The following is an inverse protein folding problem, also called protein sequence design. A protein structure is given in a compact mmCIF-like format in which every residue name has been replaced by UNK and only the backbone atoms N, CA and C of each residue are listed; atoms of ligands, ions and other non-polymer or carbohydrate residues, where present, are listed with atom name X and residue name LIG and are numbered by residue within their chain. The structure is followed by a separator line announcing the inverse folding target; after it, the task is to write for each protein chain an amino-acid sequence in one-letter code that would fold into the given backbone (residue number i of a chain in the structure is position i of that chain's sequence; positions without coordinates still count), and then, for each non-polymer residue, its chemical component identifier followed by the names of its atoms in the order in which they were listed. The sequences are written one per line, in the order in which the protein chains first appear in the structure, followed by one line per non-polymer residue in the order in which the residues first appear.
data_IF_478665668568
#
_entry.id   IF_478665668568
#
_cell.length_a   1.000
_cell.length_b   1.000
_cell.length_c   1.000
_cell.angle_alpha   90.00
_cell.angle_beta   90.00
_cell.angle_gamma   90.00
#
_symmetry.space_group_name_H-M   'P 1'
#
loop_
_entity.id
_entity.type
_entity.pdbx_description
1 polymer ?
#
# COMPACT_ATOMS: atom_id res chain seq x y z
N UNK A 1 50.34 -24.68 -15.19
CA UNK A 1 49.54 -26.62 -15.72
C UNK A 1 50.07 -27.79 -14.60
N UNK A 2 51.20 -27.45 -14.98
CA UNK A 2 51.85 -28.52 -14.16
C UNK A 2 52.03 -29.07 -13.24
N UNK A 3 51.64 -28.08 -11.89
CA UNK A 3 51.56 -28.35 -10.63
C UNK A 3 50.21 -29.39 -10.21
N UNK A 4 48.96 -28.38 -11.07
CA UNK A 4 47.75 -29.24 -10.73
C UNK A 4 47.91 -30.75 -11.08
N UNK A 5 48.40 -30.85 -12.44
CA UNK A 5 48.74 -32.28 -12.92
C UNK A 5 49.34 -33.33 -11.57
N UNK A 6 50.69 -32.44 -10.64
CA UNK A 6 51.43 -32.90 -9.87
C UNK A 6 50.50 -33.36 -8.81
N UNK A 7 49.75 -32.34 -7.95
CA UNK A 7 48.68 -32.58 -7.10
C UNK A 7 47.94 -33.40 -7.09
N UNK A 8 47.29 -33.61 -8.48
CA UNK A 8 46.17 -34.91 -8.77
C UNK A 8 46.45 -36.17 -8.58
N UNK A 9 47.96 -36.16 -9.19
CA UNK A 9 48.59 -37.84 -9.15
C UNK A 9 49.20 -37.60 -7.82
N UNK A 10 49.37 -36.94 -7.02
CA UNK A 10 50.21 -37.43 -5.56
C UNK A 10 48.67 -37.64 -4.48
N UNK A 11 47.50 -36.88 -4.77
CA UNK A 11 46.05 -37.62 -4.11
C UNK A 11 45.85 -39.20 -4.70
N UNK A 12 46.13 -39.29 -5.83
CA UNK A 12 45.26 -40.65 -6.60
C UNK A 12 46.56 -41.99 -5.64
N UNK A 13 47.88 -41.28 -5.75
CA UNK A 13 48.70 -42.61 -5.35
C UNK A 13 48.41 -43.01 -3.38
N UNK A 14 47.95 -41.35 -3.11
CA UNK A 14 48.30 -41.33 -1.43
C UNK A 14 47.10 -42.51 -1.41
N UNK A 15 46.04 -42.75 -2.11
CA UNK A 15 44.99 -43.71 -2.03
C UNK A 15 45.61 -44.95 -1.67
N UNK A 16 46.63 -45.49 -2.07
CA UNK A 16 47.17 -46.49 -2.01
C UNK A 16 48.43 -46.67 -0.67
N UNK A 17 48.71 -45.97 -0.24
CA UNK A 17 49.47 -45.48 1.04
C UNK A 17 49.05 -46.12 2.10
N UNK A 18 49.58 -46.58 2.98
CA UNK A 18 49.48 -47.12 4.64
C UNK A 18 49.31 -45.52 4.96
N UNK A 19 48.13 -45.71 6.13
CA UNK A 19 47.87 -44.53 6.88
C UNK A 19 49.29 -43.91 8.10
N UNK A 20 50.42 -44.75 8.36
CA UNK A 20 51.41 -44.20 8.75
C UNK A 20 52.70 -43.98 7.90
N UNK A 21 52.53 -44.16 6.62
CA UNK A 21 52.88 -43.41 5.49
C UNK A 21 52.55 -42.29 5.49
N UNK A 22 51.60 -41.54 5.51
CA UNK A 22 50.83 -40.72 4.79
C UNK A 22 50.64 -39.54 6.12
N UNK A 23 50.83 -40.54 7.68
CA UNK A 23 51.11 -39.44 8.53
C UNK A 23 52.33 -38.63 8.71
N UNK A 24 53.49 -39.98 8.47
CA UNK A 24 54.92 -39.65 8.52
C UNK A 24 55.24 -38.72 7.30
N UNK A 25 54.79 -38.53 6.35
CA UNK A 25 54.63 -37.91 5.36
C UNK A 25 54.25 -36.13 5.44
N UNK A 26 53.42 -36.31 6.19
CA UNK A 26 52.85 -35.32 6.74
C UNK A 26 53.42 -34.30 7.73
N UNK A 27 54.05 -35.09 8.49
CA UNK A 27 55.05 -35.03 9.67
C UNK A 27 56.29 -33.82 9.01
N UNK A 28 56.98 -35.33 8.49
CA UNK A 28 58.06 -34.53 7.33
C UNK A 28 57.63 -32.96 6.49
N UNK A 29 56.29 -32.71 5.87
CA UNK A 29 56.28 -31.96 5.36
C UNK A 29 55.76 -30.75 6.41
N UNK A 30 55.15 -31.06 7.29
CA UNK A 30 55.18 -29.41 8.13
C UNK A 30 56.42 -29.18 8.89
N UNK A 31 57.57 -29.99 8.87
CA UNK A 31 58.76 -29.91 9.63
C UNK A 31 59.81 -28.76 8.79
N UNK A 32 59.20 -29.33 6.96
CA UNK A 32 60.27 -28.56 6.17
C UNK A 32 59.00 -26.96 6.05
N UNK A 33 57.70 -27.00 6.08
CA UNK A 33 57.68 -25.99 6.01
C UNK A 33 57.63 -25.22 7.47
N UNK A 34 57.95 -25.25 8.47
CA UNK A 34 58.57 -24.72 9.58
C UNK A 34 59.77 -24.27 9.57
N UNK A 35 61.03 -25.23 9.03
CA UNK A 35 62.13 -24.24 8.73
C UNK A 35 62.35 -23.13 7.51
N UNK A 36 61.40 -23.84 6.09
CA UNK A 36 61.01 -22.38 5.30
C UNK A 36 60.33 -20.83 6.17
N UNK A 37 59.71 -21.31 7.26
CA UNK A 37 59.07 -20.16 7.08
C UNK A 37 60.33 -19.40 8.20
N UNK A 38 61.16 -19.98 9.09
CA UNK A 38 62.23 -19.20 9.51
C UNK A 38 62.88 -18.23 9.14
N UNK A 39 63.30 -18.74 7.21
CA UNK A 39 63.68 -17.88 6.22
C UNK A 39 63.12 -16.81 5.15
N UNK A 40 61.97 -17.34 5.30
CA UNK A 40 60.70 -16.37 4.62
C UNK A 40 59.87 -14.93 4.83
N UNK A 41 60.13 -14.45 3.82
CA UNK A 41 59.18 -13.00 4.02
C UNK A 41 58.53 -13.20 4.51
N UNK A 42 58.06 -12.10 5.43
CA UNK A 42 56.71 -11.41 6.24
C UNK A 42 55.20 -11.75 5.70
N UNK A 43 54.83 -11.73 4.43
CA UNK A 43 54.56 -11.95 3.71
C UNK A 43 54.30 -12.84 2.38
N UNK A 44 53.16 -14.31 2.19
CA UNK A 44 53.68 -14.87 1.00
C UNK A 44 52.42 -14.68 0.34
N UNK A 45 52.46 -14.58 -1.23
CA UNK A 45 51.64 -13.82 -2.27
C UNK A 45 50.86 -14.95 -2.44
N UNK A 46 50.02 -15.47 -2.75
CA UNK A 46 49.05 -16.13 -3.08
C UNK A 46 48.08 -16.04 -4.83
N UNK A 47 48.61 -17.11 -5.48
CA UNK A 47 47.77 -16.41 -6.78
C UNK A 47 46.75 -16.63 -6.72
N UNK A 48 45.54 -16.44 -7.90
CA UNK A 48 44.00 -16.76 -7.81
C UNK A 48 43.66 -18.15 -7.90
N UNK A 49 44.65 -19.62 -8.23
CA UNK A 49 44.76 -20.90 -8.06
C UNK A 49 44.84 -21.18 -7.03
N UNK A 50 45.68 -20.64 -6.33
CA UNK A 50 45.81 -21.07 -5.06
C UNK A 50 44.95 -21.51 -4.02
N UNK A 51 44.34 -19.61 -4.37
CA UNK A 51 42.74 -19.72 -3.45
C UNK A 51 41.77 -20.50 -3.84
N UNK A 52 41.39 -20.86 -5.21
CA UNK A 52 40.62 -21.71 -5.34
C UNK A 52 40.62 -23.23 -5.11
N UNK A 53 41.94 -23.85 -5.31
CA UNK A 53 42.45 -25.01 -4.62
C UNK A 53 42.29 -25.07 -3.45
N UNK A 54 43.00 -24.00 -2.27
CA UNK A 54 42.51 -24.00 -0.97
C UNK A 54 41.13 -24.08 -0.47
N UNK A 55 40.08 -23.19 -1.03
CA UNK A 55 38.71 -23.18 -0.82
C UNK A 55 38.00 -24.28 -1.32
N UNK A 56 38.42 -25.25 -2.45
CA UNK A 56 37.72 -26.21 -3.22
C UNK A 56 38.12 -27.41 -1.69
N UNK A 57 39.53 -27.40 -1.36
CA UNK A 57 39.84 -28.64 -0.61
C UNK A 57 39.04 -28.34 0.79
N UNK A 58 38.96 -27.11 1.27
CA UNK A 58 38.06 -26.54 2.49
C UNK A 58 36.79 -27.17 2.15
N UNK A 59 36.13 -27.18 1.28
CA UNK A 59 35.13 -27.71 0.72
C UNK A 59 34.63 -29.40 0.90
N UNK A 60 35.58 -29.75 0.63
CA UNK A 60 35.90 -31.64 0.30
C UNK A 60 35.97 -31.96 1.98
N UNK A 61 37.56 -31.17 2.68
CA UNK A 61 37.44 -31.61 3.90
C UNK A 61 37.35 -30.47 4.64
N UNK A 62 36.69 -30.33 5.91
CA UNK A 62 36.50 -29.25 6.46
C UNK A 62 37.55 -28.99 7.76
N UNK A 63 38.50 -30.43 8.11
CA UNK A 63 39.70 -30.48 8.80
C UNK A 63 40.86 -30.08 8.28
N UNK A 64 40.70 -29.63 7.18
CA UNK A 64 41.91 -29.12 6.16
C UNK A 64 42.39 -28.03 6.80
N UNK A 65 41.33 -26.79 7.62
CA UNK A 65 41.65 -25.50 8.23
C UNK A 65 42.64 -25.64 9.34
N UNK A 66 42.80 -27.21 9.80
CA UNK A 66 43.95 -27.40 11.16
C UNK A 66 45.23 -27.47 10.69
N UNK A 67 45.35 -28.07 9.30
CA UNK A 67 46.69 -28.31 8.46
C UNK A 67 47.12 -26.85 8.07
N UNK A 68 46.49 -25.81 7.78
CA UNK A 68 46.74 -24.54 7.79
C UNK A 68 47.79 -23.87 8.45
N UNK A 69 48.94 -23.83 7.75
CA UNK A 69 50.05 -22.82 8.74
C UNK A 69 50.59 -22.08 8.01
N UNK A 70 50.76 -21.42 6.58
CA UNK A 70 50.92 -20.38 5.90
C UNK A 70 49.92 -19.56 5.73
N UNK A 71 48.70 -19.67 5.93
CA UNK A 71 47.28 -18.95 6.40
C UNK A 71 46.72 -18.98 7.29
N UNK A 72 45.86 -17.90 7.69
CA UNK A 72 44.75 -17.94 8.40
C UNK A 72 43.38 -18.64 8.21
N UNK A 73 42.81 -19.48 9.41
CA UNK A 73 41.48 -20.26 8.87
C UNK A 73 40.95 -18.86 8.57
N UNK A 74 40.62 -17.68 9.34
CA UNK A 74 39.67 -16.62 8.96
C UNK A 74 39.87 -16.48 7.80
N UNK A 75 41.28 -16.41 7.02
CA UNK A 75 41.43 -15.74 5.49
C UNK A 75 40.89 -16.68 4.82
N UNK A 76 40.61 -17.93 4.60
CA UNK A 76 40.45 -18.78 4.26
C UNK A 76 38.74 -18.71 4.16
N UNK A 77 38.27 -18.78 5.24
CA UNK A 77 36.56 -18.69 4.76
C UNK A 77 36.31 -17.14 4.54
N UNK A 78 36.93 -16.30 4.68
CA UNK A 78 36.96 -15.04 4.12
C UNK A 78 36.81 -14.94 2.32
N UNK A 79 37.73 -16.02 1.79
CA UNK A 79 37.82 -16.51 0.03
C UNK A 79 36.23 -17.35 -0.06
N UNK A 80 36.01 -18.34 0.56
CA UNK A 80 34.66 -19.13 0.39
C UNK A 80 33.45 -18.19 0.35
N UNK A 81 33.65 -17.18 1.31
CA UNK A 81 32.40 -16.65 1.60
C UNK A 81 32.14 -15.71 0.28
N UNK A 82 33.79 -15.20 0.09
CA UNK A 82 33.55 -13.98 -0.98
C UNK A 82 33.13 -14.94 -2.46
N UNK A 83 33.87 -16.24 -2.50
CA UNK A 83 33.59 -17.14 -3.62
C UNK A 83 32.09 -17.63 -3.88
N UNK A 84 31.54 -17.84 -2.36
CA UNK A 84 29.73 -18.01 -2.60
C UNK A 84 29.04 -17.26 -2.31
N UNK A 85 29.43 -15.83 -2.23
CA UNK A 85 28.98 -14.23 -2.75
C UNK A 85 28.65 -14.04 -4.06
N UNK A 86 29.38 -14.45 -4.82
CA UNK A 86 29.90 -14.05 -6.50
C UNK A 86 29.26 -15.00 -7.16
N UNK A 87 29.60 -16.44 -6.65
CA UNK A 87 28.61 -17.63 -7.12
C UNK A 87 26.75 -17.05 -7.18
N UNK A 88 26.87 -16.82 -6.10
CA UNK A 88 24.92 -16.72 -5.92
C UNK A 88 24.51 -15.48 -6.93
N UNK A 89 25.35 -14.41 -6.68
CA UNK A 89 25.11 -13.11 -7.70
C UNK A 89 25.56 -13.24 -9.00
N UNK A 90 26.09 -14.03 -9.35
CA UNK A 90 26.28 -14.40 -11.06
C UNK A 90 25.33 -15.17 -11.21
N UNK A 91 24.90 -16.60 -10.43
CA UNK A 91 23.62 -17.25 -10.58
C UNK A 91 22.04 -16.38 -10.21
N UNK A 92 22.30 -15.52 -9.61
CA UNK A 92 20.71 -14.47 -9.50
C UNK A 92 20.68 -13.68 -10.18
N UNK A 93 21.54 -13.71 -11.39
CA UNK A 93 21.28 -12.64 -12.42
C UNK A 93 19.87 -12.42 -12.98
N UNK A 94 18.76 -11.73 -13.03
CA UNK A 94 17.70 -11.85 -13.61
C UNK A 94 17.85 -11.95 -15.16
N UNK A 95 17.53 -13.72 -15.77
CA UNK A 95 17.16 -13.62 -17.01
C UNK A 95 16.20 -12.68 -17.74
N UNK A 96 16.21 -11.45 -17.90
CA UNK A 96 14.78 -11.10 -18.67
C UNK A 96 14.19 -10.04 -17.23
N UNK A 97 13.85 -9.08 -16.72
CA UNK A 97 13.12 -8.63 -16.03
C UNK A 97 11.71 -8.49 -16.71
N UNK A 98 10.76 -8.08 -15.67
CA UNK A 98 9.53 -7.67 -16.25
C UNK A 98 9.58 -6.38 -16.96
N UNK A 99 8.70 -6.89 -18.72
CA UNK A 99 8.62 -5.40 -19.06
C UNK A 99 8.67 -4.15 -18.25
N UNK A 100 9.38 -2.91 -18.41
CA UNK A 100 9.19 -2.13 -18.09
C UNK A 100 8.05 -0.86 -18.54
N UNK A 101 6.97 -0.25 -16.78
CA UNK A 101 5.81 0.20 -17.96
C UNK A 101 6.49 1.35 -19.17
N UNK A 102 4.99 1.71 -19.84
CA UNK A 102 5.44 2.26 -20.50
C UNK A 102 5.62 3.98 -20.43
N UNK A 103 6.47 4.64 -20.55
CA UNK A 103 7.04 6.35 -20.40
C UNK A 103 5.75 6.59 -20.26
N UNK A 104 4.70 6.84 -21.34
CA UNK A 104 3.29 7.52 -21.57
C UNK A 104 2.80 7.45 -19.72
N UNK A 105 2.58 6.44 -19.56
CA UNK A 105 1.73 5.27 -18.39
C UNK A 105 2.59 6.26 -17.05
N UNK A 106 3.78 6.49 -17.23
CA UNK A 106 4.60 6.60 -16.24
C UNK A 106 4.21 8.45 -15.88
N UNK A 107 4.54 9.02 -17.16
CA UNK A 107 4.01 10.64 -16.83
C UNK A 107 2.16 10.48 -16.99
N UNK A 108 1.81 9.75 -16.83
CA UNK A 108 0.35 10.21 -16.59
C UNK A 108 0.13 9.88 -15.08
N UNK A 109 0.70 9.22 -14.17
CA UNK A 109 0.59 8.39 -13.18
C UNK A 109 1.67 9.51 -11.64
N UNK A 110 2.06 10.73 -12.71
CA UNK A 110 2.71 11.43 -12.32
C UNK A 110 2.39 12.60 -12.22
N UNK A 111 1.35 12.99 -13.51
CA UNK A 111 0.42 14.32 -13.48
C UNK A 111 -0.98 13.92 -12.77
N UNK A 112 -1.48 12.70 -12.71
CA UNK A 112 -2.31 12.32 -11.74
C UNK A 112 -2.05 12.72 -10.33
N UNK A 113 -0.81 12.50 -9.75
CA UNK A 113 -0.54 12.29 -8.87
C UNK A 113 -0.19 14.00 -8.10
N UNK A 114 0.62 14.96 -9.25
CA UNK A 114 0.60 16.71 -9.06
C UNK A 114 -0.75 17.05 -8.51
N UNK A 115 -1.73 16.69 -9.83
CA UNK A 115 -3.01 17.61 -9.55
C UNK A 115 -4.02 16.78 -8.83
N UNK A 116 -3.59 15.82 -8.07
CA UNK A 116 -4.55 15.21 -7.07
C UNK A 116 -3.80 15.38 -5.64
N UNK A 117 -3.28 16.24 -4.83
CA UNK A 117 -2.32 16.29 -3.54
C UNK A 117 -2.76 15.28 -2.61
N UNK A 118 -4.44 14.92 -2.58
CA UNK A 118 -4.77 13.87 -1.50
C UNK A 118 -5.01 12.55 -2.13
N UNK A 119 -4.65 12.10 -3.25
CA UNK A 119 -4.40 10.77 -3.70
C UNK A 119 -3.54 9.81 -3.30
N UNK A 120 -4.00 8.76 -3.04
CA UNK A 120 -2.81 7.74 -2.80
C UNK A 120 -2.93 6.71 -3.92
N UNK A 121 -1.81 6.01 -3.95
CA UNK A 121 -1.91 4.70 -4.71
C UNK A 121 -3.11 4.01 -4.72
N UNK A 122 -3.96 3.49 -4.52
CA UNK A 122 -4.87 2.85 -4.75
C UNK A 122 -6.40 3.72 -5.25
N UNK A 123 -6.16 4.84 -5.15
CA UNK A 123 -7.33 5.47 -6.07
C UNK A 123 -6.46 5.94 -7.47
N UNK A 124 -5.67 6.43 -7.83
CA UNK A 124 -4.73 6.81 -8.85
C UNK A 124 -5.24 4.99 -9.37
N UNK A 125 -5.01 4.15 -9.25
CA UNK A 125 -5.03 3.03 -9.68
C UNK A 125 -6.48 2.22 -10.18
N UNK A 126 -7.37 2.64 -9.42
CA UNK A 126 -8.47 3.02 -9.54
C UNK A 126 -9.26 3.76 -11.31
N UNK A 127 -8.77 4.74 -11.16
CA UNK A 127 -8.57 5.74 -12.31
C UNK A 127 -8.49 5.45 -13.44
N UNK A 128 -7.18 4.90 -13.30
CA UNK A 128 -6.38 4.21 -14.36
C UNK A 128 -7.22 3.38 -15.00
N UNK A 129 -7.63 2.23 -14.03
CA UNK A 129 -8.56 1.09 -14.64
C UNK A 129 -10.07 1.64 -15.37
N UNK A 130 -10.22 2.69 -14.68
CA UNK A 130 -11.17 3.18 -15.49
C UNK A 130 -10.93 3.85 -16.82
N UNK A 131 -9.99 4.13 -16.92
CA UNK A 131 -9.68 4.85 -18.93
C UNK A 131 -9.12 3.39 -19.43
N UNK A 132 -8.75 2.35 -18.61
CA UNK A 132 -8.33 1.40 -19.53
C UNK A 132 -6.99 0.77 -19.57
N UNK A 133 -5.72 1.29 -18.35
CA UNK A 133 -4.70 0.92 -18.17
C UNK A 133 -4.53 0.26 -17.32
N UNK A 134 -4.34 -0.89 -17.46
CA UNK A 134 -4.16 -2.34 -16.12
C UNK A 134 -2.51 -1.72 -16.28
N UNK A 135 -2.50 -1.42 -14.99
CA UNK A 135 -1.25 -1.39 -13.83
C UNK A 135 -1.17 -2.03 -12.88
N UNK A 136 -0.71 -2.36 -12.14
CA UNK A 136 -0.56 -2.98 -10.87
C UNK A 136 -0.35 -2.21 -9.77
N UNK A 137 -0.87 -1.72 -8.46
CA UNK A 137 -1.32 -0.59 -7.91
C UNK A 137 0.10 -0.07 -7.10
N UNK A 138 1.28 -1.74 -7.04
CA UNK A 138 2.76 -1.00 -6.89
C UNK A 138 3.43 -0.64 -8.03
N UNK A 139 2.96 -0.50 -8.73
CA UNK A 139 3.57 0.09 -9.98
C UNK A 139 3.54 1.33 -9.79
N UNK A 140 2.15 2.06 -9.93
CA UNK A 140 1.47 3.07 -9.53
C UNK A 140 2.19 4.16 -7.62
N UNK A 141 2.32 3.57 -6.92
CA UNK A 141 2.75 3.48 -5.88
C UNK A 141 4.39 3.76 -6.09
N UNK A 142 5.28 3.28 -6.99
CA UNK A 142 6.23 3.49 -7.58
C UNK A 142 6.94 4.32 -7.85
N UNK A 143 5.88 5.26 -9.27
CA UNK A 143 6.04 6.11 -9.69
C UNK A 143 5.29 7.15 -9.78
N UNK A 144 4.45 7.43 -8.03
CA UNK A 144 3.57 8.31 -7.50
C UNK A 144 4.90 9.54 -7.47
N UNK A 145 4.43 10.90 -7.23
CA UNK A 145 5.28 11.74 -6.27
C UNK A 145 6.14 11.27 -5.14
N UNK A 146 6.69 11.11 -4.83
CA UNK A 146 7.32 10.62 -3.02
C UNK A 146 6.82 12.16 -2.50
N UNK A 147 6.04 12.43 -1.13
CA UNK A 147 5.49 12.99 -0.10
C UNK A 147 6.48 12.97 0.93
N UNK A 148 6.61 13.69 1.77
CA UNK A 148 7.35 13.72 2.88
C UNK A 148 6.20 12.89 4.04
N UNK A 149 5.41 13.12 3.73
CA UNK A 149 4.43 12.59 4.62
C UNK A 149 3.56 11.70 4.41
N UNK A 150 3.58 10.12 4.92
CA UNK A 150 3.21 8.90 3.99
C UNK A 150 1.38 9.48 4.11
N UNK A 151 0.38 9.11 3.21
CA UNK A 151 -1.03 9.20 3.55
C UNK A 151 -1.25 8.18 4.72
N UNK A 152 -2.21 8.69 5.67
CA UNK A 152 -2.55 7.70 7.42
C UNK A 152 -2.91 6.11 7.00
N UNK A 153 -2.33 5.62 7.33
CA UNK A 153 -2.47 4.02 7.41
C UNK A 153 -3.48 3.53 8.38
N UNK A 154 -4.91 3.29 7.69
CA UNK A 154 -5.59 2.86 8.77
C UNK A 154 -6.87 2.18 8.20
N UNK A 155 -7.03 1.71 7.23
CA UNK A 155 -8.42 1.52 6.68
C UNK A 155 -8.77 0.15 6.79
N UNK A 156 -8.26 -1.04 7.04
CA UNK A 156 -8.28 -2.41 6.37
C UNK A 156 -9.50 -3.09 7.13
N UNK A 157 -10.17 -2.76 8.33
CA UNK A 157 -11.09 -4.08 8.84
C UNK A 157 -12.39 -3.86 8.95
N UNK A 158 -13.08 -2.74 8.11
CA UNK A 158 -14.68 -2.35 8.55
C UNK A 158 -16.01 -2.65 7.82
N UNK A 159 -16.17 -3.25 6.44
CA UNK A 159 -17.05 -3.49 6.24
C UNK A 159 -17.19 -4.58 5.40
N UNK A 160 -17.63 -6.11 6.12
CA UNK A 160 -17.90 -6.82 5.36
C UNK A 160 -19.17 -7.40 5.69
N UNK A 161 -20.30 -6.69 6.57
CA UNK A 161 -21.42 -7.22 7.02
C UNK A 161 -22.49 -6.42 6.83
N UNK A 162 -23.01 -6.64 5.56
CA UNK A 162 -24.75 -6.43 5.62
C UNK A 162 -25.19 -5.20 5.48
N UNK A 163 -24.81 -5.12 3.64
CA UNK A 163 -25.06 -3.51 2.89
C UNK A 163 -26.66 -3.58 2.83
N UNK A 164 -27.44 -4.46 2.56
CA UNK A 164 -28.63 -4.14 1.98
C UNK A 164 -29.88 -3.77 2.46
N UNK A 165 -30.19 -2.48 2.47
CA UNK A 165 -31.16 -2.02 3.05
C UNK A 165 -30.63 -1.65 4.83
N UNK A 166 -29.61 -0.78 5.23
CA UNK A 166 -29.03 -0.25 6.06
C UNK A 166 -28.56 0.95 5.35
N UNK A 167 -28.99 2.06 6.21
CA UNK A 167 -28.25 3.34 5.78
C UNK A 167 -28.25 3.71 7.49
N UNK A 168 -26.78 5.03 7.44
CA UNK A 168 -26.40 5.75 8.18
C UNK A 168 -26.76 7.07 8.45
N UNK A 169 -27.07 7.42 9.10
CA UNK A 169 -27.06 8.99 9.26
C UNK A 169 -26.42 10.00 10.49
N UNK A 170 -25.94 10.89 10.17
CA UNK A 170 -25.35 11.72 11.41
C UNK A 170 -25.49 13.16 10.93
N UNK A 171 -24.39 13.65 12.04
CA UNK A 171 -24.89 15.42 11.71
C UNK A 171 -23.16 15.68 12.02
N UNK A 172 -22.55 16.64 11.24
CA UNK A 172 -21.19 17.10 11.16
C UNK A 172 -21.38 18.70 11.19
N UNK A 173 -20.28 19.39 11.96
CA UNK A 173 -20.11 20.74 12.48
C UNK A 173 -18.98 21.45 10.97
N UNK A 174 -19.87 22.86 10.57
CA UNK A 174 -18.76 23.47 9.84
C UNK A 174 -19.07 24.72 9.86
N UNK A 175 -18.02 25.23 10.99
CA UNK A 175 -17.28 26.85 11.22
C UNK A 175 -18.02 27.58 9.56
N UNK A 176 -18.28 28.77 9.38
CA UNK A 176 -18.10 29.97 8.45
C UNK A 176 -17.28 30.92 8.51
N UNK A 177 -16.71 31.43 7.84
CA UNK A 177 -15.64 32.80 8.16
C UNK A 177 -16.07 33.84 9.36
N UNK A 178 -17.90 33.78 9.71
CA UNK A 178 -17.88 35.04 10.64
C UNK A 178 -18.24 33.88 11.90
N UNK A 179 -17.62 32.86 11.99
CA UNK A 179 -17.30 31.98 13.36
C UNK A 179 -18.87 31.51 13.44
N UNK A 180 -19.88 31.42 12.66
CA UNK A 180 -20.98 30.86 13.13
C UNK A 180 -20.90 29.48 12.33
N UNK A 181 -21.83 28.48 13.35
CA UNK A 181 -21.62 26.95 13.18
C UNK A 181 -23.03 26.66 12.16
N UNK A 182 -22.53 26.08 11.09
CA UNK A 182 -23.63 25.21 10.39
C UNK A 182 -23.50 23.70 10.21
N UNK A 183 -24.92 23.77 10.20
CA UNK A 183 -25.03 21.91 10.75
C UNK A 183 -25.34 20.98 8.97
N UNK A 184 -24.11 20.06 9.16
CA UNK A 184 -24.79 19.07 7.97
C UNK A 184 -25.14 18.24 8.16
N UNK A 185 -26.19 17.58 7.90
CA UNK A 185 -26.77 16.41 8.19
C UNK A 185 -26.27 15.31 6.83
N UNK A 186 -25.80 13.94 6.69
CA UNK A 186 -25.53 12.96 5.81
C UNK A 186 -26.50 11.81 5.99
N UNK A 187 -26.95 11.43 5.27
CA UNK A 187 -27.45 10.20 4.96
C UNK A 187 -26.99 9.19 3.86
N UNK A 188 -26.00 8.27 4.35
CA UNK A 188 -25.13 6.99 3.61
C UNK A 188 -25.86 5.94 3.47
N UNK A 189 -26.08 5.29 2.45
CA UNK A 189 -26.15 3.61 2.18
C UNK A 189 -25.48 2.92 2.17
N UNK A 190 -25.22 1.57 3.29
CA UNK A 190 -24.54 0.86 3.09
C UNK A 190 -24.06 -0.31 1.65
N UNK A 191 -25.18 -0.44 1.47
CA UNK A 191 -25.16 -0.75 0.07
C UNK A 191 -24.30 0.14 -1.20
N UNK A 192 -23.14 -0.59 -1.60
CA UNK A 192 -22.18 0.23 -2.87
C UNK A 192 -21.99 1.88 -2.06
N UNK A 193 -22.29 1.92 -0.68
CA UNK A 193 -21.99 3.41 -0.02
C UNK A 193 -22.29 4.33 -0.88
N UNK A 194 -23.38 4.62 -1.40
CA UNK A 194 -23.88 5.46 -2.14
C UNK A 194 -24.53 7.10 -0.93
N UNK A 195 -24.18 7.86 -1.11
CA UNK A 195 -24.50 8.71 -0.54
C UNK A 195 -25.60 9.64 -0.75
N UNK A 196 -26.53 9.19 0.05
CA UNK A 196 -28.33 9.65 -0.42
C UNK A 196 -28.73 10.94 -0.31
N UNK A 197 -27.99 11.72 0.91
CA UNK A 197 -28.69 13.17 0.90
C UNK A 197 -27.06 13.64 1.53
N UNK A 198 -27.41 15.16 1.63
CA UNK A 198 -26.77 16.28 2.12
C UNK A 198 -27.19 17.21 2.41
N UNK A 199 -27.80 17.73 3.67
CA UNK A 199 -28.38 18.71 4.18
C UNK A 199 -27.91 19.84 4.95
N UNK A 200 -28.13 21.17 4.72
CA UNK A 200 -27.09 22.14 5.72
C UNK A 200 -28.18 22.35 6.46
N UNK A 201 -28.12 23.39 7.60
CA UNK A 201 -29.07 23.79 8.42
C UNK A 201 -28.37 24.93 9.58
N UNK A 202 -28.56 26.11 9.98
CA UNK A 202 -27.82 26.73 11.02
C UNK A 202 -28.59 26.20 12.60
N UNK A 203 -29.94 25.67 12.42
CA UNK A 203 -30.78 25.17 13.49
C UNK A 203 -31.09 23.71 13.15
N UNK A 204 -30.89 22.65 13.35
CA UNK A 204 -31.07 21.30 13.65
C UNK A 204 -32.51 21.28 14.50
N UNK A 205 -33.44 20.93 13.85
CA UNK A 205 -34.28 20.19 14.81
C UNK A 205 -34.81 19.22 14.01
N UNK A 206 -35.79 18.58 15.11
CA UNK A 206 -36.16 16.94 15.04
C UNK A 206 -37.21 16.89 13.45
N UNK A 207 -37.79 18.02 13.29
CA UNK A 207 -38.59 17.90 12.13
C UNK A 207 -37.86 18.30 11.35
N UNK A 208 -36.83 19.56 11.02
CA UNK A 208 -35.54 19.63 10.13
C UNK A 208 -35.15 18.30 9.58
N UNK A 209 -35.21 17.36 10.25
CA UNK A 209 -34.38 16.31 9.97
C UNK A 209 -35.00 15.18 9.57
N UNK A 210 -36.50 15.32 9.71
CA UNK A 210 -37.60 14.28 9.68
C UNK A 210 -37.67 14.92 7.75
N UNK A 211 -37.75 15.75 7.58
CA UNK A 211 -38.02 16.49 6.25
C UNK A 211 -37.03 15.84 5.14
N UNK A 212 -35.63 16.25 6.00
CA UNK A 212 -34.54 15.93 5.02
C UNK A 212 -34.77 14.70 5.01
N UNK A 213 -34.94 13.51 6.06
CA UNK A 213 -35.01 12.33 5.73
C UNK A 213 -36.16 11.83 4.59
N UNK A 214 -37.28 12.28 4.54
CA UNK A 214 -38.64 12.30 3.57
C UNK A 214 -38.03 12.97 2.11
N UNK A 215 -36.88 13.79 2.27
CA UNK A 215 -36.14 14.29 0.60
C UNK A 215 -35.61 12.97 0.35
N UNK A 216 -34.76 12.72 0.93
CA UNK A 216 -33.50 12.03 0.48
C UNK A 216 -33.90 10.31 -0.03
N UNK A 217 -35.09 10.13 1.10
CA UNK A 217 -35.52 8.48 0.84
C UNK A 217 -36.33 8.66 -0.04
N UNK A 218 -37.62 9.34 -0.62
CA UNK A 218 -38.82 8.84 -1.60
C UNK A 218 -39.25 7.83 -0.81
N UNK A 219 -40.23 7.72 -1.78
CA UNK A 219 -41.53 6.57 -1.83
C UNK A 219 -40.76 4.95 -2.21
N UNK A 220 -39.77 4.94 -2.96
CA UNK A 220 -39.11 3.55 -3.39
C UNK A 220 -37.88 3.45 -3.20
N UNK A 221 -36.91 3.91 -2.11
CA UNK A 221 -35.57 3.83 -1.90
C UNK A 221 -35.52 4.05 -0.60
N UNK A 222 -36.50 3.84 0.56
CA UNK A 222 -36.53 4.02 1.96
C UNK A 222 -35.46 2.55 2.44
N UNK A 223 -34.50 2.94 3.25
CA UNK A 223 -33.91 2.02 3.85
C UNK A 223 -34.80 1.13 4.65
N UNK A 224 -34.35 -0.06 4.86
CA UNK A 224 -35.27 -1.55 6.23
C UNK A 224 -35.01 -0.70 7.63
N UNK A 225 -33.34 -0.45 7.59
CA UNK A 225 -32.83 0.48 9.16
C UNK A 225 -32.41 1.75 8.12
N UNK A 226 -32.33 2.29 9.82
CA UNK A 226 -31.40 4.11 9.93
C UNK A 226 -30.39 3.64 11.29
N UNK A 227 -29.13 3.60 11.07
CA UNK A 227 -28.02 3.65 12.04
C UNK A 227 -28.12 5.06 12.40
N UNK A 228 -27.96 5.63 13.66
CA UNK A 228 -27.93 7.02 14.45
C UNK A 228 -27.37 7.30 15.36
N UNK A 229 -26.65 8.18 15.59
CA UNK A 229 -26.09 8.31 16.88
C UNK A 229 -27.23 8.35 18.20
N UNK A 230 -26.90 8.97 19.03
CA UNK A 230 -28.02 9.34 20.40
C UNK A 230 -27.87 10.81 20.68
N UNK A 231 -28.03 11.37 19.61
CA UNK A 231 -28.16 12.79 19.93
C UNK A 231 -29.45 13.33 20.25
N UNK A 232 -29.67 14.21 21.09
CA UNK A 232 -30.70 14.92 21.74
C UNK A 232 -31.67 15.61 20.46
N UNK A 233 -31.31 15.68 19.28
CA UNK A 233 -31.54 16.41 18.08
C UNK A 233 -32.63 15.25 17.48
N UNK A 234 -32.65 14.53 17.40
CA UNK A 234 -33.95 13.29 17.20
C UNK A 234 -35.00 13.04 18.14
N UNK A 235 -35.59 14.00 18.32
CA UNK A 235 -36.99 13.80 19.27
C UNK A 235 -37.44 13.01 18.47
N UNK A 236 -39.19 13.62 19.18
CA UNK A 236 -40.42 11.91 18.90
C UNK A 236 -40.59 12.45 17.19
N UNK A 237 -40.61 13.63 16.83
CA UNK A 237 -41.08 14.03 15.91
C UNK A 237 -40.52 13.28 14.66
N UNK A 238 -38.92 12.87 14.92
CA UNK A 238 -38.29 12.05 14.07
C UNK A 238 -38.44 10.66 13.89
N UNK A 239 -38.69 10.03 15.49
CA UNK A 239 -39.14 8.60 15.28
C UNK A 239 -40.67 8.42 14.96
N UNK A 240 -41.21 9.00 14.79
CA UNK A 240 -42.65 9.34 13.98
C UNK A 240 -42.37 9.07 13.26
N UNK A 241 -41.63 9.95 11.99
CA UNK A 241 -41.68 10.07 10.50
C UNK A 241 -41.11 8.65 10.39
N UNK A 242 -40.05 7.82 11.14
CA UNK A 242 -39.32 6.55 10.62
C UNK A 242 -40.21 5.48 10.46
N UNK A 243 -41.25 5.34 11.73
CA UNK A 243 -42.67 4.80 11.87
C UNK A 243 -43.02 4.95 10.49
N UNK A 244 -43.80 6.10 10.35
CA UNK A 244 -44.60 5.95 9.40
C UNK A 244 -44.30 5.85 7.78
N UNK A 245 -42.81 5.61 7.33
CA UNK A 245 -41.87 5.31 6.13
C UNK A 245 -41.52 4.00 6.77
N UNK A 246 -42.07 3.11 8.04
CA UNK A 246 -41.73 1.74 7.73
C UNK A 246 -40.20 1.02 7.91
N UNK A 247 -39.39 2.14 8.21
CA UNK A 247 -37.85 3.05 8.82
C UNK A 247 -37.36 2.27 9.87
N UNK A 248 -37.22 1.08 10.41
CA UNK A 248 -36.29 0.70 12.18
C UNK A 248 -35.51 1.52 12.41
N UNK A 249 -36.00 2.33 12.99
CA UNK A 249 -34.44 3.25 13.61
C UNK A 249 -33.72 2.24 14.42
N UNK A 250 -32.34 2.28 14.49
CA UNK A 250 -30.89 1.78 15.10
C UNK A 250 -30.52 2.47 16.15
N UNK A 251 -30.46 3.45 16.79
CA UNK A 251 -29.54 4.04 17.50
C UNK A 251 -28.35 3.19 18.04
N UNK A 252 -26.95 3.66 18.01
CA UNK A 252 -26.19 2.94 18.67
C UNK A 252 -26.14 2.71 20.13
N UNK A 253 -25.30 1.74 20.52
CA UNK A 253 -24.96 1.19 21.88
C UNK A 253 -24.26 2.65 22.72
N UNK A 254 -24.69 2.66 24.04
CA UNK A 254 -23.86 3.77 24.71
C UNK A 254 -22.97 3.76 24.62
N UNK A 255 -22.01 4.48 24.44
CA UNK A 255 -20.22 4.71 23.90
C UNK A 255 -20.27 3.60 23.05
N UNK A 256 -20.63 3.66 22.58
CA UNK A 256 -19.99 2.27 20.80
C UNK A 256 -20.38 3.29 19.45
N UNK A 257 -19.24 4.72 19.21
CA UNK A 257 -19.12 5.02 18.22
C UNK A 257 -19.28 4.12 16.97
N UNK A 258 -18.10 2.82 16.91
CA UNK A 258 -18.02 2.47 15.87
C UNK A 258 -18.85 1.60 15.16
N UNK A 259 -20.25 1.81 15.85
CA UNK A 259 -21.35 1.12 15.42
C UNK A 259 -21.93 2.35 14.12
N UNK A 260 -21.41 3.53 13.99
CA UNK A 260 -21.81 4.38 13.06
C UNK A 260 -20.67 4.59 12.29
N UNK A 261 -19.43 3.94 12.24
CA UNK A 261 -18.68 4.35 11.75
C UNK A 261 -18.47 4.21 10.16
N UNK A 262 -19.16 4.22 9.42
CA UNK A 262 -19.86 4.35 8.20
C UNK A 262 -20.00 5.75 7.79
N UNK A 263 -20.76 6.44 8.73
CA UNK A 263 -20.91 8.00 8.49
C UNK A 263 -19.67 8.95 8.80
N UNK A 264 -19.66 8.45 10.14
CA UNK A 264 -17.70 9.01 10.73
C UNK A 264 -16.94 9.08 9.43
N UNK A 265 -16.44 8.24 8.81
CA UNK A 265 -15.82 8.08 7.92
C UNK A 265 -16.28 9.25 6.44
N UNK A 266 -17.53 8.66 6.32
CA UNK A 266 -17.61 9.69 5.25
C UNK A 266 -17.55 11.08 5.71
N UNK A 267 -17.60 11.77 7.20
CA UNK A 267 -17.55 13.05 7.32
C UNK A 267 -16.35 13.03 7.30
N UNK A 268 -14.78 12.20 8.00
CA UNK A 268 -13.72 12.72 7.27
C UNK A 268 -13.43 12.63 5.93
N UNK A 269 -14.10 12.14 5.15
CA UNK A 269 -13.57 12.09 3.76
C UNK A 269 -13.90 13.60 3.47
N UNK A 270 -15.53 14.09 3.40
CA UNK A 270 -15.80 15.21 3.27
C UNK A 270 -14.87 16.26 3.95
N UNK A 271 -14.49 16.21 5.10
CA UNK A 271 -13.38 17.30 5.80
C UNK A 271 -11.72 17.06 4.31
N UNK A 272 -11.15 16.19 4.62
CA UNK A 272 -10.35 15.96 3.98
C UNK A 272 -10.19 16.35 2.58
N UNK A 273 -11.20 15.68 1.62
CA UNK A 273 -11.46 16.14 0.50
C UNK A 273 -11.80 17.29 -0.17
N UNK A 274 -12.55 17.66 0.81
CA UNK A 274 -13.45 19.31 0.39
C UNK A 274 -13.03 20.18 1.59
N UNK A 275 -13.67 20.26 2.63
CA UNK A 275 -13.83 21.11 3.92
C UNK A 275 -12.91 22.07 4.16
N UNK A 276 -11.48 21.25 4.75
CA UNK A 276 -10.55 21.74 5.03
C UNK A 276 -9.72 22.32 3.99
N UNK A 277 -10.14 22.65 2.85
CA UNK A 277 -9.43 23.18 2.02
C UNK A 277 -10.30 24.56 1.15
N UNK A 278 -11.55 24.97 1.63
CA UNK A 278 -12.28 25.99 1.75
C UNK A 278 -12.70 26.43 2.17
N UNK A 279 -12.78 28.19 2.54
CA UNK A 279 -13.87 28.84 3.53
C UNK A 279 -14.94 29.02 2.92
N UNK A 280 -15.95 28.74 4.43
CA UNK A 280 -17.49 28.54 4.20
C UNK A 280 -17.72 29.89 4.68
N UNK A 281 -18.37 30.55 2.81
CA UNK A 281 -19.02 32.05 3.74
C UNK A 281 -20.24 31.96 4.48
N UNK A 282 -21.15 31.07 4.43
CA UNK A 282 -22.94 30.84 4.51
C UNK A 282 -23.38 29.61 4.32
N UNK A 283 -24.25 29.65 4.33
CA UNK A 283 -25.49 28.30 4.29
C UNK A 283 -25.58 28.06 2.98
N UNK A 284 -25.86 28.66 2.21
CA UNK A 284 -25.47 28.31 0.92
C UNK A 284 -24.86 28.12 -0.21
N UNK A 285 -23.68 28.32 0.43
CA UNK A 285 -22.12 28.08 0.02
C UNK A 285 -21.88 26.90 0.28
N UNK A 286 -22.26 26.26 1.69
CA UNK A 286 -21.83 25.20 1.71
C UNK A 286 -22.86 24.26 1.78
N UNK A 287 -24.39 24.68 1.09
CA UNK A 287 -24.93 23.87 0.28
C UNK A 287 -24.28 23.29 -0.86
N UNK A 288 -24.25 24.62 -1.95
CA UNK A 288 -23.50 24.26 -3.08
C UNK A 288 -22.27 23.37 -2.78
N UNK A 289 -21.29 23.74 -2.14
CA UNK A 289 -19.93 22.64 -1.71
C UNK A 289 -20.09 21.47 -1.60
N UNK A 290 -21.23 21.24 -0.94
CA UNK A 290 -21.55 19.47 -0.59
C UNK A 290 -22.70 18.75 -1.46
N UNK A 291 -23.25 19.51 -2.27
CA UNK A 291 -24.06 19.16 -3.37
C UNK A 291 -22.73 18.56 -4.56
N UNK A 292 -22.09 19.68 -4.82
CA UNK A 292 -21.08 19.22 -5.35
C UNK A 292 -20.10 18.10 -5.08
N UNK A 293 -19.77 18.02 -4.14
CA UNK A 293 -19.40 16.53 -3.38
C UNK A 293 -20.05 15.33 -3.38
N UNK A 294 -21.30 15.36 -3.05
CA UNK A 294 -21.94 14.57 -3.03
C UNK A 294 -21.99 13.76 -4.71
N UNK A 295 -22.15 15.10 -5.34
CA UNK A 295 -21.83 13.98 -7.19
C UNK A 295 -20.29 13.39 -7.75
N UNK A 296 -19.49 14.37 -7.24
CA UNK A 296 -18.16 13.73 -6.83
C UNK A 296 -18.19 12.24 -6.46
N UNK A 297 -18.31 12.27 -5.47
CA UNK A 297 -18.60 11.21 -4.48
C UNK A 297 -19.14 9.76 -5.03
N UNK A 298 -20.61 9.99 -5.26
CA UNK A 298 -21.35 9.10 -6.20
C UNK A 298 -20.76 8.76 -7.54
N UNK A 299 -20.57 9.73 -7.96
CA UNK A 299 -20.35 9.72 -9.59
C UNK A 299 -18.63 9.03 -10.20
N UNK A 300 -17.93 9.94 -9.69
CA UNK A 300 -16.12 9.71 -10.29
C UNK A 300 -15.46 9.21 -8.78
N UNK A 301 -15.55 9.73 -7.33
CA UNK A 301 -14.68 9.15 -6.62
C UNK A 301 -14.71 7.55 -6.42
N UNK A 302 -13.77 7.13 -6.72
CA UNK A 302 -12.79 5.61 -6.87
C UNK A 302 -12.97 4.86 -5.30
N UNK A 303 -13.58 3.77 -4.76
CA UNK A 303 -14.15 3.33 -3.29
C UNK A 303 -13.17 1.72 -3.85
N UNK A 304 -12.12 1.80 -2.33
CA UNK A 304 -11.60 0.37 -2.66
C UNK A 304 -12.49 -0.93 -2.45
N UNK A 305 -13.32 -0.55 -1.35
CA UNK A 305 -14.36 -1.42 -1.20
C UNK A 305 -15.15 -2.22 -2.46
N UNK A 306 -15.11 -1.24 -3.59
CA UNK A 306 -16.40 -1.00 -4.86
C UNK A 306 -15.60 -1.49 -5.02
N UNK A 307 -13.95 -2.42 -5.70
CA UNK A 307 -12.80 -3.17 -6.70
C UNK A 307 -12.88 -1.87 -7.41
N UNK A 308 -12.86 -0.62 -7.06
CA UNK A 308 -11.90 0.81 -7.46
C UNK A 308 -13.28 1.56 -8.15
N UNK A 309 -14.38 1.08 -7.95
CA UNK A 309 -15.58 1.47 -8.83
C UNK A 309 -15.75 2.44 -8.11
N UNK A 310 -16.87 3.84 -8.68
CA UNK A 310 -17.78 4.69 -7.59
C UNK A 310 -19.40 4.21 -7.29
N UNK A 311 -20.00 4.56 -6.33
CA UNK A 311 -20.93 3.88 -6.08
C UNK A 311 -22.12 3.94 -7.45
N UNK A 312 -22.13 4.96 -8.28
CA UNK A 312 -22.60 4.36 -9.47
C UNK A 312 -21.68 4.19 -10.26
N UNK A 313 -22.02 2.92 -10.39
CA UNK A 313 -20.95 2.44 -11.83
C UNK A 313 -20.42 3.19 -12.77
N UNK A 314 -19.17 3.09 -13.24
CA UNK A 314 -18.38 3.71 -14.15
C UNK A 314 -17.96 3.03 -15.13
N UNK A 315 -18.43 2.68 -16.65
CA UNK A 315 -18.11 2.30 -17.70
C UNK A 315 -16.34 2.73 -17.80
N UNK A 316 -15.95 1.62 -18.24
CA UNK A 316 -13.98 1.45 -18.57
C UNK A 316 -14.18 2.45 -19.92
N UNK A 317 -13.26 3.44 -20.27
CA UNK A 317 -13.40 3.82 -21.58
C UNK A 317 -11.89 3.02 -21.97
N UNK A 318 -12.03 2.56 -23.34
CA UNK A 318 -10.78 1.94 -23.73
C UNK A 318 -10.27 2.86 -25.02
N UNK A 319 -11.38 3.75 -25.58
CA UNK A 319 -10.79 4.73 -26.79
C UNK A 319 -10.96 5.73 -26.74
N UNK A 320 -10.08 7.14 -27.40
CA UNK A 320 -9.76 8.36 -27.01
C UNK A 320 -8.59 8.94 -26.52
N UNK A 321 -8.39 10.42 -26.49
CA UNK A 321 -8.00 10.62 -25.79
C UNK A 321 -7.91 11.02 -23.85
N UNK A 322 -7.12 11.02 -23.24
CA UNK A 322 -6.97 11.05 -21.82
C UNK A 322 -7.48 12.37 -21.79
N UNK A 323 -8.29 12.62 -21.03
CA UNK A 323 -8.48 14.46 -20.78
C UNK A 323 -8.83 13.85 -19.09
N UNK A 324 -8.69 15.29 -18.20
CA UNK A 324 -8.48 15.88 -16.72
C UNK A 324 -9.91 16.58 -16.71
N UNK A 325 -10.77 16.23 -16.38
CA UNK A 325 -11.96 16.56 -16.05
C UNK A 325 -12.22 17.85 -14.52
N UNK A 326 -11.46 19.33 -14.22
CA UNK A 326 -11.72 19.37 -13.21
C UNK A 326 -13.23 19.16 -12.01
N UNK A 327 -12.72 18.76 -10.68
CA UNK A 327 -14.68 18.71 -10.25
C UNK A 327 -13.86 19.82 -8.65
N UNK A 328 -14.69 20.01 -8.08
CA UNK A 328 -14.85 21.32 -6.56
C UNK A 328 -14.00 22.30 -7.03
N UNK A 329 -14.09 22.63 -8.20
CA UNK A 329 -13.09 24.34 -8.40
C UNK A 329 -11.87 23.59 -8.83
N UNK A 330 -11.52 22.36 -9.13
CA UNK A 330 -10.03 21.88 -9.31
C UNK A 330 -9.73 21.02 -8.30
N UNK A 331 -10.21 21.34 -7.40
CA UNK A 331 -9.53 20.20 -6.16
C UNK A 331 -9.18 18.61 -6.53
N UNK A 332 -10.45 18.04 -6.91
CA UNK A 332 -10.29 17.17 -7.75
C UNK A 332 -10.20 16.97 -9.26
N UNK A 333 -9.77 15.90 -10.00
CA UNK A 333 -9.84 15.73 -11.39
C UNK A 333 -10.52 14.22 -11.90
N UNK A 334 -11.77 14.13 -12.53
CA UNK A 334 -11.74 13.31 -13.36
C UNK A 334 -11.55 12.69 -14.43
N UNK A 335 -10.94 11.70 -14.91
CA UNK A 335 -10.18 11.25 -15.97
C UNK A 335 -11.12 10.66 -16.69
N UNK A 336 -11.26 10.74 -17.95
CA UNK A 336 -11.88 10.64 -18.71
C UNK A 336 -11.25 10.58 -19.99
N UNK A 337 -11.78 9.10 -21.59
CA UNK A 337 -11.02 9.33 -22.82
C UNK A 337 -12.35 9.76 -23.31
N UNK A 338 -11.62 10.83 -24.22
CA UNK A 338 -13.10 12.16 -25.16
C UNK A 338 -12.36 11.66 -26.78
#
# INVERSE_FOLDING_TARGET
MSDLCRLIWCGLIGLFRSRAALEAEILVLRHQLNVLRRKSPKRVTLGSIDRLLLVGLYRLAPGVLDALKIIRPETLMRWHRAGFRAYWRWKSRPCGGRPTTPGDIRRLIREMSVANPLWGAPRIHGELLKIGIDVGQTTVAKYMVRRRMPPSQGWKTFLRNHADGIASMDLFLVPTISFRLLYGLLILQHSRRKLLWLGVTAHPSAEWIARQLTEACGWQQAPRYIIRDRDRVYGGVFAQRLRAMGIRDQPIAPHSPWQNGCAERLIGSIRRDCLDHVVVFGEQHLRHLLKSYQKYYNEARTHLSLQKDAPIPRAVQTVGQTLAVPILGGLHHQYVRA
#
